data_IF_913088073857
#
_entry.id   IF_913088073857
#
_cell.length_a   1.000
_cell.length_b   1.000
_cell.length_c   1.000
_cell.angle_alpha   90.00
_cell.angle_beta   90.00
_cell.angle_gamma   90.00
#
_symmetry.space_group_name_H-M   'P 1'
#
loop_
_entity.id
_entity.type
_entity.pdbx_description
1 polymer ?
#
# COMPACT_ATOMS: atom_id res chain seq x y z
N UNK A 1 -49.40 0.56 -21.70
CA UNK A 1 -48.30 1.46 -21.41
C UNK A 1 -47.47 0.37 -20.87
N UNK A 2 -46.41 0.47 -21.41
CA UNK A 2 -45.34 -0.73 -20.37
C UNK A 2 -44.04 -0.11 -19.91
N UNK A 3 -43.99 -0.46 -18.47
CA UNK A 3 -43.33 0.22 -17.58
C UNK A 3 -42.01 -0.39 -17.78
N UNK A 4 -40.88 -0.25 -18.46
CA UNK A 4 -39.52 -0.95 -18.43
C UNK A 4 -39.08 -0.17 -17.05
N UNK A 5 -38.80 -1.30 -16.23
CA UNK A 5 -38.21 -0.86 -14.93
C UNK A 5 -36.39 -0.66 -15.80
N UNK A 6 -35.60 -0.26 -15.65
CA UNK A 6 -33.90 0.23 -15.82
C UNK A 6 -33.90 -0.41 -14.33
N UNK A 7 -32.79 -1.48 -14.94
CA UNK A 7 -32.26 -1.72 -13.93
C UNK A 7 -30.98 -1.48 -13.69
N UNK A 8 -30.70 -0.78 -12.96
CA UNK A 8 -29.27 -0.09 -12.68
C UNK A 8 -28.47 -1.33 -12.78
N UNK A 9 -27.41 -0.96 -13.44
CA UNK A 9 -26.66 -1.89 -13.97
C UNK A 9 -25.69 -1.58 -12.74
N UNK A 10 -24.85 -2.62 -12.27
CA UNK A 10 -23.65 -2.56 -11.20
C UNK A 10 -22.85 -1.48 -12.03
N UNK A 11 -22.23 -1.13 -11.41
CA UNK A 11 -20.72 -0.06 -12.14
C UNK A 11 -19.81 -1.27 -12.54
N UNK A 12 -19.09 -0.99 -13.36
CA UNK A 12 -17.93 -1.97 -14.39
C UNK A 12 -16.91 -2.53 -13.69
N UNK A 13 -16.89 -2.76 -12.52
CA UNK A 13 -16.03 -2.62 -11.22
C UNK A 13 -15.27 -4.08 -11.66
N UNK A 14 -15.96 -5.10 -12.43
CA UNK A 14 -15.50 -6.51 -12.10
C UNK A 14 -14.44 -7.18 -13.08
N UNK A 15 -13.78 -6.28 -13.40
CA UNK A 15 -12.36 -6.50 -14.93
C UNK A 15 -11.17 -5.64 -14.13
N UNK A 16 -10.98 -4.96 -12.64
CA UNK A 16 -9.75 -4.58 -12.34
C UNK A 16 -9.25 -5.87 -12.47
N UNK A 17 -7.47 -5.69 -12.70
CA UNK A 17 -6.40 -6.15 -12.29
C UNK A 17 -6.28 -6.22 -10.95
N UNK A 18 -6.26 -7.18 -10.07
CA UNK A 18 -5.75 -7.33 -8.50
C UNK A 18 -4.49 -6.52 -8.12
N UNK A 19 -4.47 -6.19 -6.54
CA UNK A 19 -3.29 -6.19 -6.40
C UNK A 19 -2.98 -6.60 -5.21
N UNK A 20 -1.48 -6.06 -4.94
CA UNK A 20 -0.81 -6.67 -4.10
C UNK A 20 0.40 -5.86 -3.59
N UNK A 21 -0.01 -5.18 -1.88
CA UNK A 21 0.68 -4.56 -1.43
C UNK A 21 1.67 -5.31 -0.92
N UNK A 22 3.46 -4.71 -1.07
CA UNK A 22 4.29 -5.42 -0.12
C UNK A 22 5.41 -4.26 0.20
N UNK A 23 5.71 -4.55 1.28
CA UNK A 23 6.17 -3.74 1.84
C UNK A 23 8.01 -3.94 3.00
N UNK A 24 8.51 -4.05 3.09
CA UNK A 24 9.61 -3.87 4.16
C UNK A 24 9.81 -3.91 5.73
N UNK A 25 8.04 -3.40 5.77
CA UNK A 25 7.51 -4.13 7.28
C UNK A 25 8.55 -2.82 8.47
N UNK A 26 8.95 -2.15 8.38
CA UNK A 26 10.06 -1.16 9.09
C UNK A 26 8.47 -0.11 9.30
N UNK A 27 8.88 0.48 10.91
CA UNK A 27 8.18 1.71 11.29
C UNK A 27 7.96 2.73 10.64
N UNK A 28 6.92 3.63 10.23
CA UNK A 28 6.66 4.98 9.86
C UNK A 28 5.66 4.08 8.15
N UNK A 29 6.50 4.45 7.27
CA UNK A 29 5.67 3.79 5.77
C UNK A 29 5.46 2.98 5.34
N UNK A 30 6.51 2.06 5.77
CA UNK A 30 6.28 0.80 5.39
C UNK A 30 4.95 -0.46 5.83
N UNK A 31 4.75 0.09 7.77
CA UNK A 31 3.52 -0.59 8.25
C UNK A 31 2.81 0.15 7.65
N UNK A 32 2.61 1.55 7.05
CA UNK A 32 1.34 1.83 7.10
C UNK A 32 0.91 1.33 5.64
N UNK A 33 1.63 1.22 4.67
CA UNK A 33 1.76 0.91 3.43
C UNK A 33 0.69 -0.57 3.73
N UNK A 34 0.58 -1.38 4.69
CA UNK A 34 0.39 -2.84 5.28
C UNK A 34 -0.74 -2.96 5.79
N UNK A 35 -0.52 -1.57 7.20
CA UNK A 35 -1.87 -1.53 7.59
C UNK A 35 -3.16 -1.27 6.76
N UNK A 36 -2.94 -0.01 5.58
CA UNK A 36 -4.00 0.69 4.79
C UNK A 36 -4.56 -0.61 3.72
N UNK A 37 -3.63 -1.55 3.75
CA UNK A 37 -3.53 -2.42 2.45
C UNK A 37 -4.49 -3.67 3.45
N UNK A 38 -3.96 -4.10 4.30
CA UNK A 38 -4.98 -5.04 5.37
C UNK A 38 -6.64 -4.06 5.64
N UNK A 39 -6.85 -3.03 5.76
CA UNK A 39 -8.34 -2.73 5.80
C UNK A 39 -8.94 -2.73 4.66
N UNK A 40 -8.68 -2.90 3.81
CA UNK A 40 -9.50 -3.03 2.80
C UNK A 40 -9.15 -4.37 1.81
N UNK A 41 -8.69 -5.59 2.61
CA UNK A 41 -8.64 -6.57 2.00
C UNK A 41 -7.72 -6.93 0.62
N UNK A 42 -6.77 -5.95 0.55
CA UNK A 42 -5.63 -6.68 -0.27
C UNK A 42 -4.80 -7.28 -0.20
N UNK A 43 -3.86 -8.11 -1.28
CA UNK A 43 -2.99 -9.21 -0.51
C UNK A 43 -1.83 -8.08 -0.16
N UNK A 44 -0.94 -8.79 1.19
CA UNK A 44 0.00 -7.74 1.65
C UNK A 44 1.47 -8.92 1.41
N UNK A 45 2.26 -8.78 1.41
CA UNK A 45 3.27 -9.01 1.85
C UNK A 45 4.80 -8.33 1.81
N UNK A 46 6.08 -8.79 1.51
CA UNK A 46 6.85 -8.38 1.15
C UNK A 46 8.45 -9.05 1.78
N UNK A 47 9.52 -8.33 1.81
CA UNK A 47 10.67 -8.85 2.65
C UNK A 47 11.08 -8.05 4.05
N UNK A 48 11.20 -8.38 4.88
CA UNK A 48 12.04 -8.13 6.05
C UNK A 48 13.17 -8.79 6.12
N UNK A 49 14.30 -7.94 6.80
CA UNK A 49 15.39 -8.41 7.63
C UNK A 49 15.86 -9.84 8.09
N UNK A 50 16.59 -10.98 7.95
CA UNK A 50 16.43 -11.81 9.22
C UNK A 50 16.38 -11.28 10.58
N UNK A 51 15.43 -12.34 10.92
CA UNK A 51 14.91 -11.87 12.93
C UNK A 51 13.95 -11.43 12.36
N UNK A 52 13.16 -10.68 11.24
CA UNK A 52 12.18 -9.45 11.35
C UNK A 52 12.35 -8.17 12.11
N UNK A 53 13.78 -7.64 11.74
CA UNK A 53 14.08 -6.67 12.59
C UNK A 53 13.67 -5.56 12.14
N UNK A 54 13.13 -4.35 12.60
CA UNK A 54 13.14 -3.42 12.98
C UNK A 54 13.36 -2.53 13.92
N UNK A 55 13.24 -0.88 13.90
CA UNK A 55 13.91 0.18 14.54
C UNK A 55 13.26 -0.34 16.13
N UNK A 56 11.64 -0.59 16.59
CA UNK A 56 11.33 -0.74 17.40
C UNK A 56 11.18 -2.52 17.76
N UNK A 57 12.03 -3.23 17.72
CA UNK A 57 11.92 -4.45 17.44
C UNK A 57 11.93 -5.31 16.68
N UNK A 58 11.24 -6.32 17.36
CA UNK A 58 10.89 -7.90 16.02
C UNK A 58 9.55 -7.31 14.99
N UNK A 59 9.16 -7.04 14.07
CA UNK A 59 8.20 -7.00 13.25
C UNK A 59 6.83 -7.91 13.65
N UNK A 60 5.80 -7.41 14.00
CA UNK A 60 4.32 -8.34 14.66
C UNK A 60 4.52 -9.36 13.62
N UNK A 61 3.80 -10.54 14.42
CA UNK A 61 3.16 -11.73 12.85
C UNK A 61 1.75 -11.35 12.62
N UNK A 62 1.22 -10.53 12.87
CA UNK A 62 0.06 -10.08 12.65
C UNK A 62 0.36 -9.44 11.39
N UNK A 63 1.34 -8.76 10.76
CA UNK A 63 1.79 -8.70 9.52
C UNK A 63 2.02 -10.27 8.46
N UNK A 64 1.14 -10.81 8.04
CA UNK A 64 1.25 -11.43 7.53
C UNK A 64 1.76 -11.50 6.13
N UNK A 65 2.33 -12.66 5.44
CA UNK A 65 2.91 -13.06 4.21
C UNK A 65 4.31 -12.41 3.83
N UNK A 66 4.91 -11.42 5.31
CA UNK A 66 6.46 -11.17 5.31
C UNK A 66 7.06 -12.40 4.74
N UNK A 67 8.44 -11.85 4.68
CA UNK A 67 8.90 -13.04 4.62
C UNK A 67 10.36 -12.48 5.02
N UNK A 68 11.40 -13.40 5.85
CA UNK A 68 12.80 -13.18 5.79
C UNK A 68 13.81 -12.62 4.20
N UNK A 69 14.85 -12.21 3.93
CA UNK A 69 15.42 -12.20 3.43
C UNK A 69 17.21 -12.63 4.34
N UNK A 70 18.30 -13.39 3.55
CA UNK A 70 19.44 -13.68 4.22
C UNK A 70 20.30 -12.32 4.39
N UNK A 71 19.79 -11.09 4.02
CA UNK A 71 20.35 -10.13 4.43
C UNK A 71 19.53 -8.78 5.65
N UNK A 72 20.66 -8.13 5.55
CA UNK A 72 20.13 -6.87 6.56
C UNK A 72 19.11 -5.98 5.78
N UNK A 73 18.62 -4.72 6.16
CA UNK A 73 17.98 -3.08 5.46
C UNK A 73 18.53 -3.18 3.99
N UNK A 74 19.50 -3.35 3.05
CA UNK A 74 19.70 -3.24 2.22
C UNK A 74 19.43 -4.01 1.03
N UNK A 75 19.51 -5.37 1.41
CA UNK A 75 19.17 -6.78 0.98
C UNK A 75 17.52 -6.89 0.81
N UNK A 76 16.69 -6.82 2.13
CA UNK A 76 15.75 -5.99 2.15
C UNK A 76 14.89 -5.18 1.31
N UNK A 77 15.85 -3.95 0.71
CA UNK A 77 15.10 -3.20 0.18
C UNK A 77 15.11 -3.60 -1.43
N UNK A 78 16.20 -4.19 -1.45
CA UNK A 78 16.74 -4.12 -3.26
C UNK A 78 15.69 -5.87 -3.56
N UNK A 79 15.31 -6.70 -2.35
CA UNK A 79 14.45 -7.71 -2.75
C UNK A 79 13.07 -6.96 -2.94
N UNK A 80 12.28 -6.18 -2.47
CA UNK A 80 11.07 -5.45 -2.70
C UNK A 80 11.06 -4.79 -3.60
N UNK A 81 11.97 -4.05 -4.34
CA UNK A 81 12.16 -3.22 -5.02
C UNK A 81 12.24 -4.64 -6.32
N UNK A 82 12.75 -5.72 -6.35
CA UNK A 82 13.30 -6.29 -7.54
C UNK A 82 11.55 -6.99 -7.52
N UNK A 83 11.41 -7.25 -6.57
CA UNK A 83 9.78 -8.18 -6.51
C UNK A 83 8.31 -7.79 -6.86
N UNK A 84 8.55 -6.60 -6.71
CA UNK A 84 7.36 -5.30 -7.19
C UNK A 84 7.55 -4.99 -9.03
N UNK A 85 6.03 -4.80 -9.23
CA UNK A 85 5.82 -4.58 -10.74
C UNK A 85 6.57 -2.65 -10.55
N UNK A 86 5.71 -2.05 -9.31
CA UNK A 86 6.12 -0.55 -9.54
C UNK A 86 6.69 -0.50 -8.06
N UNK A 87 7.57 0.54 -7.38
CA UNK A 87 7.78 1.11 -6.26
C UNK A 87 7.09 2.47 -5.53
N UNK A 88 6.11 2.49 -4.93
CA UNK A 88 5.62 3.73 -4.43
C UNK A 88 6.41 4.46 -2.92
N UNK A 89 6.89 5.83 -2.94
CA UNK A 89 7.78 6.47 -2.22
C UNK A 89 7.42 7.48 -1.92
N UNK A 90 6.67 7.46 -0.35
CA UNK A 90 5.90 8.20 0.43
C UNK A 90 7.04 9.42 1.48
N UNK A 91 7.32 10.54 1.50
CA UNK A 91 8.02 11.40 2.31
C UNK A 91 7.24 12.74 2.51
N UNK A 92 7.79 13.18 3.49
CA UNK A 92 7.42 14.90 4.02
C UNK A 92 8.46 15.39 4.28
N UNK A 93 10.03 14.93 3.70
CA UNK A 93 10.95 16.14 4.16
C UNK A 93 11.99 15.60 2.87
N UNK A 94 12.78 16.50 2.47
CA UNK A 94 13.07 16.23 1.14
C UNK A 94 14.26 17.11 1.49
N UNK A 95 15.63 17.02 0.50
CA UNK A 95 15.88 16.23 -0.01
C UNK A 95 15.52 14.71 0.81
N UNK A 96 15.19 13.21 0.07
CA UNK A 96 15.48 12.06 0.52
C UNK A 96 16.64 11.52 0.57
N UNK A 97 16.95 10.86 2.09
CA UNK A 97 17.92 10.49 2.57
C UNK A 97 18.08 8.91 3.00
N UNK A 98 19.17 8.34 3.27
CA UNK A 98 19.20 6.98 3.77
C UNK A 98 18.88 5.91 3.19
N UNK A 99 17.73 5.37 4.11
CA UNK A 99 17.42 3.84 3.13
C UNK A 99 15.85 4.12 1.92
N UNK A 100 15.28 5.47 1.79
CA UNK A 100 14.30 6.19 1.78
C UNK A 100 15.07 6.69 0.34
N UNK A 101 15.97 7.34 -0.22
CA UNK A 101 16.83 7.67 -1.05
C UNK A 101 17.44 6.04 -1.65
N UNK A 102 18.43 5.13 -0.87
CA UNK A 102 18.31 4.06 -2.05
C UNK A 102 17.43 3.33 -2.38
N UNK A 103 16.42 3.40 -1.85
CA UNK A 103 14.99 2.78 -2.57
C UNK A 103 14.78 3.49 -3.88
N UNK A 104 15.01 4.72 -4.04
CA UNK A 104 14.54 5.61 -5.47
C UNK A 104 15.70 5.12 -6.48
N UNK A 105 16.80 5.15 -5.52
CA UNK A 105 17.91 5.07 -6.59
C UNK A 105 17.96 3.58 -7.10
N UNK A 106 17.95 2.23 -6.27
CA UNK A 106 17.65 1.12 -6.55
C UNK A 106 16.70 0.71 -7.61
N UNK A 107 15.40 1.68 -7.27
CA UNK A 107 14.26 1.49 -8.19
C UNK A 107 14.99 1.71 -10.05
N UNK A 108 15.80 3.09 -9.95
CA UNK A 108 15.55 3.97 -10.70
C UNK A 108 17.13 2.97 -11.63
N UNK A 109 17.92 2.18 -10.92
CA UNK A 109 19.01 1.38 -11.54
C UNK A 109 18.84 0.43 -12.02
N UNK A 110 17.23 -0.70 -11.82
CA UNK A 110 16.90 -1.36 -12.16
C UNK A 110 16.11 -1.29 -13.12
N UNK A 111 15.57 -0.06 -13.75
CA UNK A 111 14.80 0.29 -14.62
C UNK A 111 13.09 -0.12 -14.10
N UNK A 112 12.58 -0.02 -12.93
CA UNK A 112 11.01 -0.11 -12.70
C UNK A 112 10.76 1.21 -12.27
N UNK A 113 9.21 0.98 -12.79
CA UNK A 113 8.73 2.39 -12.50
C UNK A 113 8.83 2.98 -11.15
N UNK A 114 8.67 3.82 -10.66
CA UNK A 114 8.48 4.59 -9.01
C UNK A 114 8.39 5.87 -9.11
N UNK A 115 7.42 5.94 -8.17
CA UNK A 115 6.91 7.21 -7.86
C UNK A 115 7.19 7.67 -6.50
N UNK A 116 7.67 9.23 -6.21
CA UNK A 116 7.78 9.66 -4.98
C UNK A 116 6.60 10.96 -5.02
N UNK A 117 5.76 10.98 -4.04
CA UNK A 117 4.72 11.73 -3.61
C UNK A 117 5.41 12.31 -2.21
N UNK A 118 5.31 13.33 -2.23
CA UNK A 118 5.31 14.03 -1.05
C UNK A 118 3.96 14.55 -0.29
N UNK A 119 4.22 13.83 0.90
CA UNK A 119 2.59 13.77 2.15
C UNK A 119 2.55 14.92 2.71
N UNK A 120 3.51 16.52 2.72
CA UNK A 120 2.97 17.22 2.55
C UNK A 120 2.21 18.33 1.87
N UNK A 121 1.55 17.83 0.81
CA UNK A 121 1.17 18.14 -0.75
C UNK A 121 0.18 17.59 -0.35
N UNK A 122 -1.38 18.99 -0.76
CA UNK A 122 -2.84 18.43 -0.79
C UNK A 122 -3.30 17.62 -1.55
N UNK A 123 -2.45 16.97 -2.58
CA UNK A 123 -2.87 16.32 -3.78
C UNK A 123 -2.11 14.88 -3.63
N UNK A 124 -1.63 14.68 -2.28
CA UNK A 124 -1.13 13.34 -3.07
C UNK A 124 -1.90 12.58 -2.79
N UNK A 125 -3.01 12.20 -2.51
CA UNK A 125 -4.16 11.27 -2.73
C UNK A 125 -4.71 11.26 -4.44
N UNK A 126 -4.63 11.73 -5.11
CA UNK A 126 -4.83 12.14 -6.48
C UNK A 126 -3.51 11.84 -7.26
N UNK A 127 -2.22 11.98 -6.67
CA UNK A 127 -1.02 11.76 -7.89
C UNK A 127 -1.12 10.56 -7.20
N UNK A 128 -1.12 9.45 -6.20
CA UNK A 128 -0.91 8.32 -5.92
C UNK A 128 -2.16 7.59 -7.33
N UNK A 129 -3.17 7.77 -6.94
CA UNK A 129 -4.40 7.12 -7.88
C UNK A 129 -3.94 7.03 -9.00
N UNK A 130 -3.99 8.61 -9.67
CA UNK A 130 -3.34 8.34 -11.13
C UNK A 130 -2.62 7.26 -11.37
N UNK A 131 -1.27 7.61 -10.98
CA UNK A 131 -0.65 6.70 -11.19
C UNK A 131 -0.34 5.57 -10.81
N UNK A 132 -1.20 4.84 -9.67
CA UNK A 132 -1.87 3.64 -9.60
C UNK A 132 -2.34 3.03 -10.91
N UNK A 133 -3.36 4.13 -11.46
CA UNK A 133 -4.13 3.84 -12.57
C UNK A 133 -3.61 3.63 -14.12
N UNK A 134 -2.82 4.76 -13.86
CA UNK A 134 -1.87 4.32 -15.11
C UNK A 134 -0.80 2.86 -14.85
N UNK A 135 -0.67 2.33 -14.22
CA UNK A 135 0.12 1.01 -14.08
C UNK A 135 -0.62 -0.05 -14.38
N UNK A 136 -1.92 -0.20 -14.20
CA UNK A 136 -3.38 -0.93 -14.94
C UNK A 136 -3.15 -1.38 -16.47
N UNK A 137 -3.10 -2.36 -16.63
CA UNK A 137 -3.31 -3.05 -18.47
C UNK A 137 -4.63 -2.13 -18.99
N UNK A 138 -4.34 -1.73 -19.98
CA UNK A 138 -5.10 -0.64 -20.68
C UNK A 138 -6.50 -1.59 -21.58
N UNK A 139 -6.09 -2.51 -21.73
CA UNK A 139 -6.73 -3.79 -22.01
C UNK A 139 -7.42 -4.63 -21.43
N UNK A 140 -7.66 -4.57 -20.03
CA UNK A 140 -8.12 -5.37 -18.87
C UNK A 140 -7.90 -6.97 -18.96
N UNK A 141 -7.00 -7.13 -20.11
CA UNK A 141 -6.64 -8.43 -20.31
C UNK A 141 -5.70 -9.52 -19.37
N UNK A 142 -5.01 -8.89 -18.47
CA UNK A 142 -4.32 -9.55 -17.16
C UNK A 142 -5.17 -9.56 -16.10
N UNK A 143 -4.55 -10.93 -15.63
CA UNK A 143 -5.63 -10.95 -14.18
C UNK A 143 -4.37 -11.45 -13.55
N UNK A 144 -3.14 -11.22 -13.90
CA UNK A 144 -1.92 -11.51 -12.19
C UNK A 144 -2.22 -10.22 -11.68
N UNK A 145 -1.76 -9.87 -10.28
CA UNK A 145 -1.91 -9.27 -9.66
C UNK A 145 -0.83 -8.30 -9.73
N UNK A 146 -0.66 -6.88 -9.65
CA UNK A 146 -0.08 -5.80 -9.64
C UNK A 146 0.81 -5.88 -8.18
N UNK A 147 1.87 -5.65 -8.64
CA UNK A 147 2.54 -6.15 -7.04
C UNK A 147 2.76 -4.45 -6.62
N UNK A 148 2.71 -3.86 -5.73
CA UNK A 148 2.92 -2.30 -5.33
C UNK A 148 4.44 -2.32 -3.96
N UNK A 149 5.31 -2.14 -4.35
CA UNK A 149 6.14 -2.10 -3.08
C UNK A 149 5.49 -0.79 -2.38
N UNK A 150 5.34 -0.33 -1.28
CA UNK A 150 5.42 0.56 -0.36
C UNK A 150 6.47 1.18 -0.04
N UNK A 151 7.12 2.44 0.12
CA UNK A 151 8.42 2.34 0.68
C UNK A 151 8.39 4.51 1.10
N UNK A 152 9.17 4.55 2.11
CA UNK A 152 9.31 5.54 2.48
C UNK A 152 10.20 5.72 3.94
N UNK A 153 10.68 6.96 4.75
CA UNK A 153 10.87 7.22 5.79
C UNK A 153 10.53 6.50 7.07
N UNK A 154 11.06 6.28 8.08
CA UNK A 154 10.45 5.00 9.17
C UNK A 154 10.48 6.60 10.14
N UNK A 155 9.50 6.05 11.06
CA UNK A 155 9.06 6.69 12.33
C UNK A 155 9.90 7.62 12.87
N UNK A 156 10.96 7.01 13.35
CA UNK A 156 12.15 8.21 14.21
C UNK A 156 12.64 9.22 13.59
N UNK A 157 13.00 8.66 11.96
CA UNK A 157 13.24 9.78 11.01
C UNK A 157 12.17 10.47 10.62
N UNK A 158 10.85 10.54 10.70
CA UNK A 158 9.99 11.30 10.31
C UNK A 158 8.86 10.95 11.07
N UNK A 159 8.59 11.69 12.71
CA UNK A 159 7.77 11.60 13.38
C UNK A 159 6.57 12.01 12.79
N UNK A 160 5.34 10.79 12.88
CA UNK A 160 4.12 11.21 12.26
C UNK A 160 3.90 10.72 11.02
N UNK A 161 4.70 10.08 10.45
CA UNK A 161 4.82 9.49 8.98
C UNK A 161 4.02 8.59 8.61
N UNK A 162 4.00 7.43 9.83
CA UNK A 162 2.93 6.54 9.89
C UNK A 162 1.41 6.79 9.41
N UNK A 163 0.83 8.24 10.60
CA UNK A 163 0.10 8.42 10.01
C UNK A 163 -0.27 9.08 9.50
N UNK A 164 0.09 10.00 8.56
CA UNK A 164 0.10 10.91 7.20
C UNK A 164 -0.24 9.45 6.48
N UNK A 165 1.11 8.55 6.04
CA UNK A 165 0.68 7.82 4.73
C UNK A 165 -0.16 6.91 5.02
N UNK A 166 -0.52 6.14 5.89
CA UNK A 166 -1.93 5.59 6.08
C UNK A 166 -2.83 5.94 5.97
N UNK A 167 -3.18 7.30 6.62
CA UNK A 167 -4.71 8.03 6.35
C UNK A 167 -4.59 8.36 4.42
N UNK A 168 -3.43 8.46 3.67
CA UNK A 168 -3.47 8.97 2.20
C UNK A 168 -3.99 7.44 1.82
N UNK A 169 -3.05 6.26 1.91
CA UNK A 169 -3.34 5.00 1.31
C UNK A 169 -4.62 4.62 1.31
N UNK A 170 -4.92 4.78 3.08
CA UNK A 170 -6.28 4.00 3.38
C UNK A 170 -7.35 4.87 2.23
N UNK A 171 -7.36 5.69 1.68
CA UNK A 171 -8.21 6.72 0.82
C UNK A 171 -8.00 6.13 -0.70
N UNK A 172 -7.06 6.09 -0.71
CA UNK A 172 -6.30 5.22 -2.31
C UNK A 172 -7.13 3.90 -2.21
N UNK A 173 -6.50 3.40 -1.24
CA UNK A 173 -6.93 1.68 -1.54
C UNK A 173 -7.96 1.31 -1.59
N UNK A 174 -9.34 2.26 -0.76
CA UNK A 174 -10.01 2.20 -1.07
C UNK A 174 -10.87 1.64 -2.65
N UNK A 175 -10.38 2.51 -3.26
CA UNK A 175 -10.74 2.19 -5.01
C UNK A 175 -10.30 1.19 -5.59
N UNK A 176 -9.07 0.70 -5.02
CA UNK A 176 -8.43 -0.76 -5.29
C UNK A 176 -8.77 -2.16 -4.91
N UNK A 177 -9.99 -1.76 -3.60
CA UNK A 177 -10.34 -3.36 -3.20
C UNK A 177 -10.69 -4.04 -4.04
N UNK A 178 -10.39 -5.39 -4.00
CA UNK A 178 -10.70 -6.65 -4.45
C UNK A 178 -12.67 -6.93 -4.22
N UNK A 179 -13.22 -6.31 -4.53
CA UNK A 179 -14.58 -6.64 -3.85
C UNK A 179 -15.12 -7.98 -4.33
N UNK A 180 -15.02 -9.35 -2.96
CA UNK A 180 -15.87 -9.71 -2.93
C UNK A 180 -17.10 -9.82 -2.03
N UNK A 181 -17.32 -8.52 -1.27
CA UNK A 181 -18.43 -8.81 -0.52
C UNK A 181 -18.19 -9.16 0.76
N UNK A 182 -16.96 -8.88 1.53
CA UNK A 182 -16.90 -9.28 2.81
C UNK A 182 -16.65 -8.20 2.97
N UNK A 183 -16.73 -7.67 4.89
CA UNK A 183 -16.28 -6.96 5.70
C UNK A 183 -15.33 -6.72 5.65
N UNK A 184 -14.67 -5.48 5.89
CA UNK A 184 -13.64 -4.98 6.03
C UNK A 184 -12.85 -4.84 7.38
N UNK A 185 -11.82 -4.91 7.68
CA UNK A 185 -10.80 -5.11 8.78
C UNK A 185 -10.54 -3.89 9.21
N UNK A 186 -11.00 -3.09 10.26
CA UNK A 186 -10.50 -2.21 10.82
C UNK A 186 -9.59 -2.77 11.71
N UNK A 187 -8.38 -2.04 11.84
CA UNK A 187 -7.74 -2.20 12.63
C UNK A 187 -6.71 -0.76 13.38
N UNK A 188 -6.33 -1.09 14.06
CA UNK A 188 -5.00 0.41 15.14
C UNK A 188 -4.40 0.48 14.43
N UNK A 189 -3.14 1.75 15.40
CA UNK A 189 -2.44 2.41 14.79
C UNK A 189 -1.02 1.08 14.54
N UNK A 190 -1.53 -0.14 15.69
CA UNK A 190 -0.37 -0.83 15.57
C UNK A 190 -0.37 -2.12 14.74
N UNK A 191 -1.15 -1.97 14.26
CA UNK A 191 -1.60 -3.12 13.20
C UNK A 191 -2.52 -4.56 13.45
N UNK A 192 -2.99 -4.44 15.00
CA UNK A 192 -4.00 -4.94 15.80
C UNK A 192 -5.57 -4.94 15.20
N UNK A 193 -6.25 -6.24 14.78
CA UNK A 193 -7.39 -5.84 14.68
C UNK A 193 -8.08 -5.48 15.64
N UNK A 194 -9.54 -4.29 15.47
CA UNK A 194 -10.25 -3.26 15.50
C UNK A 194 -11.59 -4.47 15.74
N UNK A 195 -11.68 -4.63 14.79
CA UNK A 195 -13.24 -4.61 14.18
C UNK A 195 -13.54 -5.23 12.86
N UNK A 196 -14.34 -6.14 12.70
CA UNK A 196 -14.70 -6.54 11.22
C UNK A 196 -15.49 -5.23 11.23
N UNK A 197 -15.92 -4.67 9.94
CA UNK A 197 -17.16 -3.66 9.89
C UNK A 197 -17.57 -3.76 8.27
N UNK A 198 -18.80 -3.46 8.31
CA UNK A 198 -19.21 -3.75 6.70
C UNK A 198 -18.86 -2.70 6.22
N UNK A 199 -18.37 -2.61 5.03
CA UNK A 199 -17.82 -1.89 3.60
C UNK A 199 -18.26 -0.16 3.63
N UNK A 200 -19.89 -0.49 3.94
CA UNK A 200 -20.57 1.18 3.92
C UNK A 200 -20.30 1.68 4.71
N UNK A 201 -20.22 1.14 6.27
CA UNK A 201 -19.74 1.40 7.36
C UNK A 201 -18.37 1.76 7.33
N UNK A 202 -17.54 0.98 6.64
CA UNK A 202 -16.12 2.02 6.96
C UNK A 202 -16.19 3.29 5.74
N UNK A 203 -17.05 3.20 4.63
CA UNK A 203 -17.15 4.73 4.30
C UNK A 203 -17.40 5.46 4.81
N UNK A 204 -18.31 5.12 5.68
CA UNK A 204 -18.85 6.63 6.59
C UNK A 204 -17.86 6.90 8.04
N UNK A 205 -17.05 5.81 8.84
CA UNK A 205 -16.53 6.19 9.56
C UNK A 205 -15.17 6.66 9.28
N UNK A 206 -14.93 6.77 7.70
CA UNK A 206 -13.42 6.48 7.66
C UNK A 206 -13.46 8.51 6.39
N UNK A 207 -14.76 8.76 6.20
CA UNK A 207 -15.03 10.06 5.38
C UNK A 207 -14.70 11.08 6.12
N UNK A 208 -14.11 11.13 7.58
CA UNK A 208 -14.01 12.45 8.74
C UNK A 208 -12.24 12.68 8.08
#
# INVERSE_FOLDING_TARGET
MSNKNKKGGLPERLNRQPWKIISGGQTGVDRAGLVAAMSWSLAVGGWVPKGRLAEDGVVPENFYGLRECEGGYRERTRANVTEANATLILADKFPLSGGTAYTADFAAEVGKPFKIVDLGMGDAEVQIREWMLSLESVDGSSREAIVLNVAGPRESVSPGIFKKARNVLHKVFARFRNWSGGDVCAIDDDGSLIAWVDAELAEELFSL
#
